data_IF_530461227252
#
_entry.id   IF_530461227252
#
_cell.length_a   1.000
_cell.length_b   1.000
_cell.length_c   1.000
_cell.angle_alpha   90.00
_cell.angle_beta   90.00
_cell.angle_gamma   90.00
#
_symmetry.space_group_name_H-M   'P 1'
#
loop_
_entity.id
_entity.type
_entity.pdbx_description
1 polymer ?
#
# COMPACT_ATOMS: atom_id res chain seq x y z
N UNK A 1 22.07 -3.83 12.46
CA UNK A 1 21.16 -2.98 12.04
C UNK A 1 19.79 -3.45 11.04
N UNK A 2 18.30 -3.56 12.10
CA UNK A 2 17.35 -3.34 11.38
C UNK A 2 17.37 -2.59 9.84
N UNK A 3 17.34 -2.82 8.78
CA UNK A 3 17.04 -1.87 7.21
C UNK A 3 15.67 -1.82 7.29
N UNK A 4 14.84 -0.87 7.29
CA UNK A 4 13.73 -0.35 6.70
C UNK A 4 13.50 -0.99 5.25
N UNK A 5 12.13 -2.12 5.45
CA UNK A 5 11.84 -2.24 3.48
C UNK A 5 10.16 -2.09 3.60
N UNK A 6 10.14 -0.88 2.42
CA UNK A 6 8.57 -1.03 1.91
C UNK A 6 8.08 -1.70 0.81
N UNK A 7 6.93 -1.86 1.15
CA UNK A 7 6.33 -2.44 0.02
C UNK A 7 5.46 -1.17 -0.69
N UNK A 8 5.18 -0.38 -1.90
CA UNK A 8 4.64 0.45 -2.46
C UNK A 8 3.37 0.26 -3.42
N UNK A 9 2.02 0.41 -3.12
CA UNK A 9 1.26 -0.09 -3.77
C UNK A 9 1.18 1.14 -4.94
N UNK A 10 0.02 0.58 -5.73
CA UNK A 10 0.12 1.37 -7.45
C UNK A 10 0.07 2.73 -7.71
N UNK A 11 -1.14 3.24 -6.73
CA UNK A 11 -1.15 3.98 -6.46
C UNK A 11 -0.77 5.22 -5.28
N UNK A 12 0.43 4.85 -4.65
CA UNK A 12 1.11 5.35 -3.85
C UNK A 12 2.61 6.15 -4.14
N UNK A 13 2.85 5.30 -5.09
CA UNK A 13 4.34 5.56 -5.84
C UNK A 13 4.49 6.04 -7.22
N UNK A 14 4.43 7.38 -6.46
CA UNK A 14 4.93 8.52 -7.38
C UNK A 14 6.37 7.74 -7.71
N UNK A 15 6.72 8.19 -9.21
CA UNK A 15 8.19 7.79 -9.36
C UNK A 15 9.66 8.57 -8.30
N UNK A 16 9.09 9.88 -8.58
CA UNK A 16 10.09 10.77 -7.66
C UNK A 16 10.07 10.31 -5.99
N UNK A 17 8.80 9.94 -5.78
CA UNK A 17 8.75 9.33 -4.38
C UNK A 17 9.46 8.51 -3.72
N UNK A 18 9.40 7.00 -5.17
CA UNK A 18 10.25 5.96 -4.49
C UNK A 18 11.65 6.41 -5.13
N UNK A 19 12.28 6.92 -5.55
CA UNK A 19 13.48 7.46 -5.80
C UNK A 19 14.29 8.23 -4.82
N UNK A 20 13.09 9.28 -4.16
CA UNK A 20 13.99 9.74 -3.00
C UNK A 20 13.95 8.74 -1.75
N UNK A 21 13.24 7.76 -1.74
CA UNK A 21 13.31 6.80 -0.77
C UNK A 21 14.60 5.78 -0.84
N UNK A 22 14.81 5.44 -2.10
CA UNK A 22 15.84 4.49 -2.44
C UNK A 22 17.35 5.91 -2.65
N UNK A 23 17.25 7.00 -2.77
CA UNK A 23 18.50 7.52 -2.26
C UNK A 23 18.52 7.71 -0.94
N UNK A 24 17.33 7.65 0.00
CA UNK A 24 17.56 7.59 1.36
C UNK A 24 18.38 6.33 1.75
N UNK A 25 19.12 5.09 0.78
CA UNK A 25 18.99 3.69 0.97
C UNK A 25 18.38 3.03 1.82
N UNK A 26 16.82 3.37 1.33
CA UNK A 26 15.56 2.12 1.88
C UNK A 26 15.47 1.46 0.79
N UNK A 27 14.97 0.27 1.49
CA UNK A 27 14.99 -0.94 0.51
C UNK A 27 13.44 -0.84 0.12
N UNK A 28 12.91 -0.37 -1.10
CA UNK A 28 11.68 -0.25 -1.40
C UNK A 28 11.75 -1.35 -2.49
N UNK A 29 10.22 -1.86 -2.84
CA UNK A 29 9.48 -2.38 -3.79
C UNK A 29 8.19 -1.95 -4.08
N UNK A 30 8.04 -1.30 -5.10
CA UNK A 30 6.80 -1.72 -5.95
C UNK A 30 5.61 -2.87 -6.18
N UNK A 31 4.16 -2.50 -6.46
CA UNK A 31 3.49 -3.53 -6.82
C UNK A 31 4.31 -3.72 -8.37
N UNK A 32 4.20 -2.67 -8.99
CA UNK A 32 4.69 -3.08 -10.31
C UNK A 32 6.29 -3.80 -10.15
N UNK A 33 7.25 -3.63 -9.54
CA UNK A 33 8.42 -4.72 -9.26
C UNK A 33 7.89 -6.06 -9.03
N UNK A 34 7.29 -5.74 -7.92
CA UNK A 34 6.78 -7.48 -7.29
C UNK A 34 5.62 -8.06 -8.48
N UNK A 35 5.16 -7.84 -9.71
CA UNK A 35 4.69 -8.13 -10.51
C UNK A 35 3.28 -8.52 -9.80
N UNK A 36 2.48 -7.66 -8.55
CA UNK A 36 1.83 -7.67 -8.01
C UNK A 36 0.45 -6.45 -8.47
N UNK A 37 0.66 -5.96 -9.40
CA UNK A 37 -0.05 -4.64 -9.74
C UNK A 37 -1.91 -5.23 -10.09
N UNK A 38 -2.79 -4.48 -9.76
CA UNK A 38 -4.37 -5.71 -9.40
C UNK A 38 -4.43 -6.07 -8.31
N UNK A 39 -3.75 -6.68 -7.36
CA UNK A 39 -3.80 -7.49 -6.28
C UNK A 39 -4.49 -7.39 -5.30
N UNK A 40 -5.43 -7.76 -4.88
CA UNK A 40 -6.50 -7.57 -4.37
C UNK A 40 -5.42 -7.23 -2.72
N UNK A 41 -5.93 -6.40 -2.16
CA UNK A 41 -5.93 -5.67 -0.89
C UNK A 41 -5.03 -6.97 -0.22
N UNK A 42 -5.87 -8.14 0.61
CA UNK A 42 -5.51 -9.29 1.51
C UNK A 42 -4.16 -9.48 1.25
N UNK A 43 -4.52 -9.87 -0.45
CA UNK A 43 -3.35 -10.34 -1.23
C UNK A 43 -1.45 -9.95 -0.96
N UNK A 44 -2.02 -8.63 -1.30
CA UNK A 44 -0.88 -7.43 -1.43
C UNK A 44 -0.43 -8.00 0.67
N UNK A 45 -1.13 -7.70 1.08
CA UNK A 45 -0.75 -7.58 2.44
C UNK A 45 -0.20 -9.13 3.12
N UNK A 46 -0.79 -10.21 2.19
CA UNK A 46 -0.02 -11.34 2.57
C UNK A 46 1.42 -11.42 2.12
N UNK A 47 1.27 -11.03 0.76
CA UNK A 47 2.82 -11.22 0.21
C UNK A 47 3.37 -10.13 0.77
N UNK A 48 3.41 -9.04 1.40
CA UNK A 48 4.39 -7.81 1.69
C UNK A 48 5.04 -8.97 3.62
N UNK A 49 3.97 -8.94 4.08
CA UNK A 49 4.21 -9.98 5.26
C UNK A 49 5.40 -11.60 4.94
N UNK A 50 4.76 -11.98 3.96
CA UNK A 50 6.06 -13.09 3.81
C UNK A 50 7.24 -12.69 3.00
N UNK A 51 7.50 -11.34 2.53
CA UNK A 51 8.80 -10.74 2.12
C UNK A 51 9.41 -9.73 3.28
N UNK A 52 8.56 -9.98 4.47
CA UNK A 52 9.10 -9.28 6.08
C UNK A 52 9.47 -7.61 5.47
N UNK A 53 8.43 -7.24 4.44
CA UNK A 53 8.14 -5.25 4.15
C UNK A 53 6.93 -4.89 4.82
N UNK A 54 6.97 -3.92 5.11
CA UNK A 54 5.88 -3.03 5.56
C UNK A 54 5.11 -2.61 4.39
N UNK A 55 3.63 -2.92 3.97
CA UNK A 55 2.98 -2.08 3.10
C UNK A 55 2.88 -0.24 3.26
N UNK A 56 2.78 0.42 2.34
CA UNK A 56 2.30 1.57 2.27
C UNK A 56 1.32 1.72 1.22
N UNK A 57 0.39 1.87 1.24
CA UNK A 57 -1.02 1.99 -0.02
C UNK A 57 -1.81 4.06 0.45
N UNK A 58 -2.63 4.08 -0.47
CA UNK A 58 -3.36 5.05 -0.49
C UNK A 58 -4.61 4.49 -0.61
N UNK A 59 -5.20 4.54 0.74
CA UNK A 59 -6.63 4.34 1.00
C UNK A 59 -7.45 5.35 0.45
N UNK A 60 -8.12 4.93 -0.56
CA UNK A 60 -9.42 6.22 -1.05
C UNK A 60 -10.23 5.77 -0.12
N UNK A 61 -10.52 7.40 0.10
CA UNK A 61 -12.45 7.47 1.10
C UNK A 61 -13.22 7.82 -0.07
N UNK A 62 -13.23 6.56 -0.43
CA UNK A 62 -15.09 6.60 -1.09
C UNK A 62 -15.57 6.93 -0.12
N UNK A 63 -16.44 7.86 -0.03
CA UNK A 63 -17.60 8.66 0.61
C UNK A 63 -18.75 7.50 0.64
N UNK A 64 -18.60 6.79 1.85
CA UNK A 64 -19.75 6.11 2.41
C UNK A 64 -20.58 6.49 2.41
N UNK A 65 -21.82 6.75 1.80
CA UNK A 65 -23.05 7.38 1.87
C UNK A 65 -23.42 6.48 3.42
N UNK A 66 -23.33 7.24 4.49
CA UNK A 66 -24.59 7.05 6.20
C UNK A 66 -25.81 6.93 5.46
N UNK A 67 -26.65 6.05 5.13
CA UNK A 67 -27.61 5.67 4.60
C UNK A 67 -28.45 6.00 6.46
N UNK A 68 -28.96 6.89 7.00
CA UNK A 68 -29.12 6.89 8.47
C UNK A 68 -30.92 5.93 7.91
N UNK A 69 -30.53 4.64 8.32
CA UNK A 69 -31.69 3.72 8.39
C UNK A 69 -32.13 4.42 9.58
N UNK A 70 -33.50 5.49 9.85
CA UNK A 70 -34.36 5.75 11.01
C UNK A 70 -35.11 4.43 11.48
N UNK A 71 -34.32 3.56 12.06
CA UNK A 71 -35.68 2.95 12.81
C UNK A 71 -36.85 3.55 13.68
N UNK A 72 -37.81 3.41 13.00
CA UNK A 72 -39.15 4.02 13.49
C UNK A 72 -39.53 2.65 14.55
N UNK A 73 -39.57 3.89 15.52
CA UNK A 73 -40.00 3.50 16.65
C UNK A 73 -41.36 3.96 17.21
#
# INVERSE_FOLDING_TARGET
MSQIRLYLDEDAGQRSVVEALRNLKIDVITTWEAKNIQLPDPDQLVWATQQGRVIYRKFGLKPRRFTTAFLDL
#
